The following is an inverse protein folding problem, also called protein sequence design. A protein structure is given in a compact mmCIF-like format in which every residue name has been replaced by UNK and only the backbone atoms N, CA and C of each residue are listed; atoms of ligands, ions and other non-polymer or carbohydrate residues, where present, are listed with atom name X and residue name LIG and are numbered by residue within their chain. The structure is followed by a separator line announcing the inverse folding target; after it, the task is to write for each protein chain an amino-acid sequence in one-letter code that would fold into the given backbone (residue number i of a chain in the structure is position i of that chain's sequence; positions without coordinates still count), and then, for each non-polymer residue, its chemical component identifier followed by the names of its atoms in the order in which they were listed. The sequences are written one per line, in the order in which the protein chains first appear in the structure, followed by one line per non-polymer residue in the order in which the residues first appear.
data_IF_995960863355
#
_entry.id   IF_995960863355
#
_cell.length_a   1.000
_cell.length_b   1.000
_cell.length_c   1.000
_cell.angle_alpha   90.00
_cell.angle_beta   90.00
_cell.angle_gamma   90.00
#
_symmetry.space_group_name_H-M   'P 1'
#
loop_
_entity.id
_entity.type
_entity.pdbx_description
1 polymer ?
#
# COMPACT_ATOMS: atom_id res chain seq x y z
N UNK A 1 30.56 14.85 -18.69
CA UNK A 1 29.03 14.82 -18.14
C UNK A 1 28.40 13.90 -19.11
N UNK A 2 27.71 12.40 -18.97
CA UNK A 2 27.06 12.04 -19.95
C UNK A 2 25.48 12.56 -20.22
N UNK A 3 25.29 12.98 -21.43
CA UNK A 3 24.04 13.90 -21.57
C UNK A 3 23.04 12.34 -21.34
N UNK A 4 21.76 12.96 -20.59
CA UNK A 4 20.66 11.50 -20.45
C UNK A 4 19.59 12.27 -20.74
N UNK A 5 19.25 11.77 -22.25
CA UNK A 5 18.08 12.29 -23.17
C UNK A 5 16.58 11.41 -22.95
N UNK A 6 15.74 11.19 -21.81
CA UNK A 6 14.87 10.59 -21.67
C UNK A 6 13.25 11.23 -22.59
N UNK A 7 12.87 10.33 -23.07
CA UNK A 7 11.57 10.50 -23.41
C UNK A 7 10.28 10.91 -22.65
N UNK A 8 10.35 10.35 -21.66
CA UNK A 8 9.58 10.54 -20.49
C UNK A 8 10.30 10.58 -18.90
N UNK A 9 10.42 11.27 -17.97
CA UNK A 9 10.58 11.55 -16.32
C UNK A 9 9.27 11.10 -16.34
N UNK A 10 10.03 10.44 -14.87
CA UNK A 10 8.80 9.80 -13.56
C UNK A 10 9.92 10.39 -12.23
N UNK A 11 9.18 11.25 -11.72
CA UNK A 11 9.71 12.15 -10.36
C UNK A 11 9.08 11.18 -9.46
N UNK A 12 9.78 10.53 -8.61
CA UNK A 12 9.30 9.64 -7.47
C UNK A 12 9.51 7.99 -8.15
N UNK A 13 9.68 6.97 -7.27
CA UNK A 13 9.95 5.57 -7.68
C UNK A 13 8.60 4.78 -6.30
N UNK A 14 8.05 5.42 -5.95
CA UNK A 14 7.04 5.00 -4.67
C UNK A 14 5.67 4.42 -6.21
N UNK A 15 4.84 3.68 -5.21
CA UNK A 15 3.86 2.75 -5.97
C UNK A 15 3.07 3.85 -7.14
N UNK A 16 2.97 4.74 -7.29
CA UNK A 16 2.49 6.01 -8.36
C UNK A 16 3.51 5.66 -9.44
N UNK A 17 4.57 6.15 -9.17
CA UNK A 17 5.91 6.30 -10.30
C UNK A 17 6.10 4.98 -10.61
N UNK A 18 6.26 3.97 -9.95
CA UNK A 18 6.43 2.55 -10.31
C UNK A 18 5.31 1.81 -11.47
N UNK A 19 3.91 2.07 -10.81
CA UNK A 19 3.04 1.81 -11.98
C UNK A 19 2.61 2.12 -12.84
N UNK A 20 2.87 3.72 -12.94
CA UNK A 20 3.12 4.23 -14.90
C UNK A 20 4.54 3.47 -15.04
N UNK A 21 5.64 3.39 -14.63
CA UNK A 21 6.81 3.11 -15.37
C UNK A 21 6.63 1.24 -15.52
N UNK A 22 5.81 0.33 -14.38
CA UNK A 22 5.24 -0.35 -15.20
C UNK A 22 4.34 -0.89 -16.34
N UNK A 23 3.68 0.29 -16.40
CA UNK A 23 2.00 0.09 -18.11
C UNK A 23 3.16 0.67 -18.88
N UNK A 24 4.46 1.25 -18.67
CA UNK A 24 5.35 2.23 -20.27
C UNK A 24 6.26 1.29 -20.72
N UNK A 25 6.03 -0.12 -19.75
CA UNK A 25 7.48 -1.31 -20.02
C UNK A 25 7.50 -1.85 -21.72
N UNK A 26 8.34 -2.36 -22.14
CA UNK A 26 8.06 -2.83 -23.49
C UNK A 26 7.43 -1.56 -24.67
N UNK A 27 7.01 -0.23 -24.32
CA UNK A 27 6.84 0.68 -25.12
C UNK A 27 7.64 1.03 -25.88
N UNK A 28 9.01 0.64 -25.82
CA UNK A 28 10.32 1.43 -26.34
C UNK A 28 11.34 2.31 -26.05
N UNK A 29 10.12 3.34 -25.02
CA UNK A 29 10.42 4.67 -24.87
C UNK A 29 11.50 4.57 -23.47
N UNK A 30 12.53 5.65 -23.92
CA UNK A 30 13.92 5.79 -22.53
C UNK A 30 13.02 6.69 -21.49
N UNK A 31 12.77 5.87 -20.24
CA UNK A 31 12.55 6.39 -19.03
C UNK A 31 13.20 6.70 -18.25
N UNK A 32 13.20 7.66 -17.61
CA UNK A 32 14.19 8.04 -16.62
C UNK A 32 13.31 8.53 -14.98
N UNK A 33 13.47 7.00 -14.23
CA UNK A 33 13.13 7.74 -12.92
C UNK A 33 13.87 8.21 -12.04
N UNK A 34 13.76 9.40 -11.74
CA UNK A 34 14.05 10.22 -10.47
C UNK A 34 13.74 9.97 -8.95
N UNK A 35 14.30 9.08 -8.08
CA UNK A 35 14.09 9.28 -6.77
C UNK A 35 14.63 10.45 -6.10
N UNK A 36 13.97 10.69 -4.97
CA UNK A 36 15.08 11.59 -3.90
C UNK A 36 15.78 10.76 -2.80
N UNK A 37 15.67 9.21 -2.58
CA UNK A 37 16.53 8.52 -1.94
C UNK A 37 17.30 7.62 -2.14
N UNK A 38 17.67 6.68 -1.99
CA UNK A 38 18.43 5.50 -2.41
C UNK A 38 18.03 4.23 -1.77
N UNK A 39 18.63 3.18 -2.80
CA UNK A 39 18.35 1.82 -1.86
C UNK A 39 17.76 1.91 -0.75
N UNK A 40 16.66 1.38 -0.20
CA UNK A 40 16.59 0.74 1.58
C UNK A 40 17.77 -0.53 1.78
N UNK A 41 18.20 0.05 2.73
CA UNK A 41 19.44 -0.77 3.49
C UNK A 41 18.69 -2.05 3.86
N UNK A 42 19.43 -3.78 3.33
CA UNK A 42 18.68 -4.35 4.19
C UNK A 42 19.29 -4.72 5.50
N UNK A 43 19.12 -4.67 6.61
CA UNK A 43 19.33 -4.42 7.87
C UNK A 43 18.93 -4.64 9.23
N UNK A 44 19.24 -5.71 10.39
CA UNK A 44 18.50 -6.00 11.41
C UNK A 44 17.84 -4.97 12.00
N UNK A 45 18.17 -3.86 12.01
CA UNK A 45 17.48 -2.27 12.65
C UNK A 45 15.91 -2.00 11.77
N UNK A 46 15.82 -3.02 9.86
CA UNK A 46 14.24 -2.47 9.65
C UNK A 46 13.31 -3.47 10.39
N UNK A 47 13.19 -4.44 11.32
CA UNK A 47 12.48 -4.91 11.97
C UNK A 47 12.92 -4.46 13.48
N UNK A 48 13.68 -3.58 14.05
CA UNK A 48 13.68 -3.42 15.44
C UNK A 48 12.60 -2.28 15.82
N UNK A 49 11.83 -2.20 16.91
CA UNK A 49 10.70 -0.96 16.92
C UNK A 49 11.74 0.21 17.22
N UNK A 50 13.03 0.52 18.36
CA UNK A 50 13.30 1.50 19.15
C UNK A 50 13.96 2.35 17.52
N UNK A 51 15.12 1.44 16.43
CA UNK A 51 15.39 1.78 15.82
C UNK A 51 14.43 2.34 14.44
N UNK A 52 13.32 2.06 14.52
CA UNK A 52 12.00 2.66 13.49
C UNK A 52 11.04 3.99 14.32
N UNK A 53 10.62 3.36 15.41
CA UNK A 53 10.07 4.53 16.20
C UNK A 53 10.46 5.56 16.75
N UNK A 54 11.74 4.80 17.98
CA UNK A 54 12.19 6.26 18.79
C UNK A 54 13.31 7.04 18.10
N UNK A 55 13.76 6.20 17.08
CA UNK A 55 15.19 7.02 16.38
C UNK A 55 14.67 7.66 15.42
N UNK A 56 13.42 7.13 14.72
CA UNK A 56 12.77 7.53 13.66
C UNK A 56 14.13 7.20 12.17
N UNK A 57 14.83 5.96 12.29
CA UNK A 57 15.85 5.85 11.57
C UNK A 57 16.13 6.03 9.81
N UNK A 58 14.98 5.85 9.80
CA UNK A 58 14.64 5.29 7.83
C UNK A 58 13.24 7.09 7.92
N UNK A 59 12.96 7.94 9.05
CA UNK A 59 12.22 8.99 8.43
C UNK A 59 13.26 9.94 7.90
N UNK A 60 12.74 10.84 6.85
CA UNK A 60 13.44 12.21 6.54
C UNK A 60 13.84 12.95 8.00
N UNK A 61 14.83 13.60 7.97
CA UNK A 61 14.95 14.49 8.57
C UNK A 61 15.07 16.14 8.30
N UNK A 62 14.16 16.31 7.15
CA UNK A 62 13.50 17.54 6.37
C UNK A 62 12.75 18.32 7.37
N UNK A 63 13.20 19.37 7.31
CA UNK A 63 12.23 20.49 8.09
C UNK A 63 11.18 20.99 6.81
N UNK A 64 9.86 21.06 7.18
CA UNK A 64 8.58 21.43 6.10
C UNK A 64 8.14 22.87 6.43
N UNK A 65 7.59 23.63 5.62
CA UNK A 65 7.17 25.00 6.44
C UNK A 65 5.55 24.79 5.68
N UNK A 66 4.64 25.03 6.18
CA UNK A 66 2.82 25.46 5.95
C UNK A 66 2.91 26.61 5.34
N UNK A 67 1.86 26.81 5.39
CA UNK A 67 1.01 28.45 4.41
C UNK A 67 1.00 29.59 5.75
N UNK A 68 1.47 28.68 6.65
CA UNK A 68 0.83 29.72 8.00
C UNK A 68 2.89 30.30 8.41
N UNK A 69 3.86 29.68 7.63
CA UNK A 69 5.00 29.38 8.56
C UNK A 69 5.58 28.66 9.38
N UNK A 70 4.69 28.03 9.60
CA UNK A 70 4.76 26.99 10.78
C UNK A 70 5.62 25.97 10.36
N UNK A 71 6.85 25.54 11.15
CA UNK A 71 8.20 24.24 10.99
C UNK A 71 7.73 23.43 11.23
N UNK A 72 7.87 21.92 10.42
CA UNK A 72 6.93 20.70 11.19
C UNK A 72 7.74 19.69 10.23
N UNK A 73 8.31 18.33 10.48
CA UNK A 73 8.35 17.13 10.44
C UNK A 73 7.63 16.35 9.74
N UNK A 74 7.76 16.61 7.82
CA UNK A 74 6.78 15.48 7.45
C UNK A 74 7.17 14.15 7.55
N UNK A 75 6.17 13.41 7.78
CA UNK A 75 6.58 11.73 8.01
C UNK A 75 6.72 10.55 6.85
N UNK A 76 7.42 11.71 6.07
CA UNK A 76 8.05 11.02 4.86
C UNK A 76 9.09 10.08 4.76
N UNK A 77 8.96 8.92 4.02
CA UNK A 77 10.54 8.06 3.51
C UNK A 77 11.41 8.42 1.86
N UNK A 78 12.39 8.32 2.10
CA UNK A 78 12.71 8.65 0.66
C UNK A 78 13.64 7.25 0.60
N UNK A 79 13.29 6.44 -0.38
CA UNK A 79 13.53 5.28 -0.97
C UNK A 79 13.11 5.12 -2.06
N UNK A 80 13.95 4.01 -2.72
CA UNK A 80 13.45 3.42 -4.08
C UNK A 80 12.08 1.99 -3.33
N UNK A 81 10.95 2.46 -4.29
CA UNK A 81 10.19 2.19 -3.78
C UNK A 81 8.92 2.85 -2.25
N UNK A 82 9.63 4.03 -2.44
CA UNK A 82 8.70 5.41 -1.18
C UNK A 82 8.19 4.45 -0.19
N UNK A 83 6.68 5.12 0.22
CA UNK A 83 5.68 4.43 1.72
C UNK A 83 5.66 3.05 1.52
N UNK A 84 5.51 2.37 0.59
CA UNK A 84 5.13 1.49 0.95
C UNK A 84 6.32 0.06 1.44
N UNK A 85 7.49 0.60 0.94
CA UNK A 85 8.39 -0.24 2.07
C UNK A 85 8.02 -0.41 3.41
N UNK A 86 7.51 1.02 4.25
CA UNK A 86 6.70 1.07 5.07
C UNK A 86 5.53 0.72 5.09
N UNK A 87 4.58 0.66 4.81
CA UNK A 87 2.66 0.44 5.11
C UNK A 87 2.65 -1.23 5.32
N UNK A 88 1.67 -1.03 5.86
CA UNK A 88 0.71 -2.25 6.65
C UNK A 88 0.36 -3.50 5.70
N UNK A 89 0.60 -3.46 4.27
CA UNK A 89 0.28 -4.44 3.45
C UNK A 89 -1.10 -4.11 3.08
N UNK A 90 -2.20 -3.23 4.03
CA UNK A 90 -3.55 -3.79 3.79
C UNK A 90 -4.06 -2.56 2.09
N UNK A 91 -4.57 -3.36 1.31
CA UNK A 91 -4.98 -3.51 0.31
C UNK A 91 -6.84 -2.98 0.00
N UNK A 92 -7.19 -2.55 0.37
CA UNK A 92 -9.18 -1.83 0.60
C UNK A 92 -9.29 -1.10 -0.84
N UNK A 93 -9.88 -1.62 -1.16
CA UNK A 93 -10.81 -1.13 -2.07
C UNK A 93 -11.83 0.20 -1.52
N UNK A 94 -11.85 1.42 -2.32
CA UNK A 94 -13.06 2.14 -2.07
C UNK A 94 -14.24 1.73 -2.43
N UNK A 95 -15.44 1.78 -1.53
CA UNK A 95 -16.75 1.94 -1.87
C UNK A 95 -17.37 2.87 -2.61
N UNK A 96 -18.34 2.27 -3.42
CA UNK A 96 -19.43 3.22 -4.48
C UNK A 96 -19.59 4.62 -3.81
N UNK A 97 -19.92 4.33 -2.60
CA UNK A 97 -20.68 5.99 -2.06
C UNK A 97 -19.17 6.89 -1.79
N UNK A 98 -18.15 6.24 -1.58
CA UNK A 98 -16.79 7.04 -1.73
C UNK A 98 -16.68 7.95 -2.63
N UNK A 99 -17.33 7.70 -3.86
CA UNK A 99 -16.65 8.30 -4.87
C UNK A 99 -17.99 9.51 -5.04
N UNK A 100 -19.03 9.23 -4.53
CA UNK A 100 -20.28 10.17 -4.21
C UNK A 100 -19.98 11.53 -3.22
N UNK A 101 -20.68 12.33 -3.59
CA UNK A 101 -20.75 13.85 -2.57
C UNK A 101 -21.18 12.70 -1.16
N UNK A 102 -20.54 13.08 0.00
CA UNK A 102 -20.66 12.54 1.71
C UNK A 102 -20.92 13.62 2.26
N UNK A 103 -22.52 13.81 2.93
CA UNK A 103 -22.15 14.57 4.33
C UNK A 103 -21.41 13.90 5.23
N UNK A 104 -20.39 14.24 5.74
CA UNK A 104 -19.79 14.48 7.26
C UNK A 104 -20.01 15.07 8.48
N UNK A 105 -19.48 15.42 9.34
CA UNK A 105 -20.09 16.33 10.37
C UNK A 105 -19.30 17.13 10.58
N UNK A 106 -18.19 17.54 10.23
CA UNK A 106 -17.58 18.45 9.93
C UNK A 106 -18.13 19.25 8.23
N UNK A 107 -18.54 18.69 7.39
CA UNK A 107 -18.95 19.54 5.69
C UNK A 107 -18.92 18.70 5.19
N UNK A 108 -18.96 18.71 3.79
CA UNK A 108 -19.13 18.21 2.73
C UNK A 108 -17.95 17.97 2.08
N UNK A 109 -18.19 16.49 1.84
CA UNK A 109 -17.06 15.52 0.82
C UNK A 109 -16.97 16.01 -0.69
N UNK A 110 -16.78 16.36 -1.21
CA UNK A 110 -17.33 16.66 -2.63
C UNK A 110 -17.01 15.29 -3.34
N UNK A 111 -18.14 15.40 -4.09
CA UNK A 111 -18.07 13.79 -5.49
C UNK A 111 -16.64 13.84 -6.06
N UNK A 112 -16.08 12.56 -6.55
CA UNK A 112 -15.15 12.56 -7.70
C UNK A 112 -15.59 12.82 -8.72
N UNK A 113 -15.08 13.10 -9.66
CA UNK A 113 -15.30 13.60 -10.98
C UNK A 113 -15.44 11.98 -11.75
N UNK A 114 -14.97 10.72 -11.21
CA UNK A 114 -15.81 9.28 -12.07
C UNK A 114 -16.34 8.87 -10.88
N UNK A 115 -17.12 7.45 -11.14
CA UNK A 115 -17.61 6.27 -10.53
C UNK A 115 -16.80 5.39 -10.28
N UNK A 116 -17.13 4.76 -9.35
CA UNK A 116 -16.16 3.10 -8.39
C UNK A 116 -16.51 2.14 -9.61
N UNK A 117 -17.48 2.20 -11.06
CA UNK A 117 -17.41 1.67 -11.67
C UNK A 117 -16.26 1.54 -12.32
N UNK A 118 -15.97 2.76 -12.75
CA UNK A 118 -14.77 3.26 -13.98
C UNK A 118 -13.85 3.07 -13.52
N UNK A 119 -13.63 3.05 -12.27
CA UNK A 119 -12.40 2.63 -11.64
C UNK A 119 -12.36 0.92 -11.45
N UNK A 120 -13.25 0.18 -11.12
CA UNK A 120 -13.52 -1.21 -11.03
C UNK A 120 -12.24 -2.01 -11.42
N UNK A 121 -12.20 -1.97 -12.84
CA UNK A 121 -11.11 -2.63 -13.48
C UNK A 121 -9.67 -2.72 -13.59
N UNK A 122 -9.05 -1.36 -13.05
CA UNK A 122 -8.14 -0.53 -12.40
C UNK A 122 -7.66 -1.29 -10.77
N UNK A 123 -8.96 -1.08 -10.42
CA UNK A 123 -8.89 -2.14 -8.83
C UNK A 123 -8.09 -3.33 -8.76
N UNK A 124 -8.89 -4.20 -10.19
CA UNK A 124 -8.79 -5.54 -9.85
C UNK A 124 -7.25 -5.75 -10.93
N UNK A 125 -6.69 -4.99 -11.98
CA UNK A 125 -5.22 -4.76 -11.97
C UNK A 125 -4.36 -4.57 -10.92
N UNK A 126 -4.58 -3.52 -9.92
CA UNK A 126 -3.84 -3.57 -9.50
C UNK A 126 -4.04 -4.73 -8.32
N UNK A 127 -4.94 -5.21 -7.45
CA UNK A 127 -4.87 -6.32 -6.69
C UNK A 127 -4.00 -7.42 -7.43
N UNK A 128 -4.07 -7.89 -8.69
CA UNK A 128 -3.30 -8.93 -9.50
C UNK A 128 -1.83 -8.24 -9.77
N UNK A 129 -1.65 -7.17 -9.84
CA UNK A 129 -0.12 -6.76 -9.87
C UNK A 129 0.61 -6.48 -8.53
N UNK A 130 0.15 -6.06 -7.81
CA UNK A 130 0.36 -6.35 -5.90
C UNK A 130 0.54 -7.57 -5.74
N UNK A 131 -0.52 -8.94 -6.15
CA UNK A 131 -0.66 -9.99 -5.32
C UNK A 131 -1.37 -9.85 -4.26
N UNK A 132 -2.61 -9.36 -4.06
CA UNK A 132 -3.18 -9.50 -3.21
C UNK A 132 -4.06 -10.36 -2.76
N UNK A 133 -4.11 -10.69 -1.57
CA UNK A 133 -4.57 -12.23 -0.79
C UNK A 133 -5.76 -11.34 -0.09
N UNK A 134 -7.22 -11.86 -0.98
CA UNK A 134 -8.40 -11.58 -0.27
C UNK A 134 -9.61 -12.74 0.07
N UNK A 135 -10.44 -12.93 0.39
CA UNK A 135 -11.49 -13.36 0.15
C UNK A 135 -13.04 -12.49 -0.32
N UNK A 136 -13.21 -12.42 -1.38
CA UNK A 136 -14.66 -11.62 -1.29
C UNK A 136 -16.22 -12.19 -0.86
N UNK A 137 -16.82 -11.53 -0.66
CA UNK A 137 -18.15 -12.07 -0.29
C UNK A 137 -18.14 -11.94 1.49
N UNK A 138 -17.00 -11.72 2.00
CA UNK A 138 -16.70 -11.84 3.99
C UNK A 138 -17.29 -10.66 4.11
N UNK A 139 -16.91 -8.94 3.10
CA UNK A 139 -17.44 -8.41 3.76
C UNK A 139 -18.83 -7.58 2.95
N UNK A 140 -19.73 -7.58 3.90
CA UNK A 140 -20.89 -7.16 3.89
C UNK A 140 -21.00 -5.82 3.37
N UNK A 141 -20.20 -5.13 3.08
CA UNK A 141 -19.73 -3.61 2.59
C UNK A 141 -19.03 -3.56 1.23
N UNK A 142 -18.26 -4.70 1.02
CA UNK A 142 -17.22 -4.35 -0.46
C UNK A 142 -18.01 -4.31 -1.36
N UNK A 143 -17.81 -3.33 -2.32
CA UNK A 143 -17.86 -2.96 -3.48
C UNK A 143 -17.85 -4.13 -4.64
N UNK A 144 -18.66 -3.96 -5.67
CA UNK A 144 -18.89 -4.81 -6.51
C UNK A 144 -17.54 -5.04 -7.19
N UNK A 145 -16.78 -6.33 -7.80
CA UNK A 145 -16.25 -6.50 -8.48
C UNK A 145 -16.30 -7.74 -9.51
N UNK A 146 -15.55 -7.80 -10.58
CA UNK A 146 -15.70 -8.66 -12.21
C UNK A 146 -14.86 -9.70 -11.98
N UNK A 147 -13.43 -9.46 -10.91
CA UNK A 147 -12.73 -10.54 -10.65
C UNK A 147 -12.47 -10.87 -9.72
N UNK A 148 -12.57 -11.97 -8.88
CA UNK A 148 -12.17 -12.74 -7.76
C UNK A 148 -10.44 -11.89 -7.34
N UNK A 149 -10.38 -12.19 -6.03
CA UNK A 149 -8.71 -12.00 -6.03
C UNK A 149 -7.86 -12.93 -6.54
N UNK A 150 -6.47 -12.67 -6.68
CA UNK A 150 -6.00 -13.63 -7.75
C UNK A 150 -5.48 -14.65 -6.81
N UNK A 151 -5.38 -14.49 -5.09
CA UNK A 151 -4.84 -15.38 -4.54
C UNK A 151 -5.89 -15.47 -2.94
N UNK A 152 -5.75 -16.41 -2.30
CA UNK A 152 -6.80 -16.87 -1.30
C UNK A 152 -6.13 -16.12 0.08
N UNK A 153 -7.32 -15.14 0.64
CA UNK A 153 -7.18 -14.91 2.04
C UNK A 153 -5.83 -15.12 3.03
N UNK A 154 -5.00 -14.28 3.48
CA UNK A 154 -4.22 -14.96 4.84
C UNK A 154 -5.09 -15.29 5.84
N UNK A 155 -4.68 -16.60 6.16
CA UNK A 155 -5.54 -16.67 7.75
C UNK A 155 -5.29 -15.89 8.90
N UNK A 156 -6.57 -15.60 9.59
CA UNK A 156 -6.06 -15.11 11.45
C UNK A 156 -5.07 -16.24 12.20
N UNK A 157 -4.25 -15.37 12.86
CA UNK A 157 -3.90 -15.87 13.79
C UNK A 157 -4.72 -16.08 14.88
N UNK A 158 -4.55 -17.37 15.76
CA UNK A 158 -5.24 -17.87 16.59
C UNK A 158 -6.16 -16.86 17.35
N UNK A 159 -5.17 -16.14 18.05
CA UNK A 159 -6.03 -14.76 19.00
C UNK A 159 -6.88 -14.37 18.01
N UNK A 160 -6.58 -13.71 17.14
CA UNK A 160 -7.50 -12.94 16.11
C UNK A 160 -8.67 -13.81 15.63
N UNK A 161 -8.61 -14.86 15.32
CA UNK A 161 -9.82 -16.28 14.92
C UNK A 161 -10.52 -16.27 15.88
N UNK A 162 -10.31 -16.12 17.28
CA UNK A 162 -10.67 -16.53 18.06
C UNK A 162 -12.18 -15.33 18.55
N UNK A 163 -11.19 -14.47 18.70
CA UNK A 163 -12.16 -12.87 18.28
C UNK A 163 -13.24 -12.94 17.18
N UNK A 164 -12.68 -13.05 16.04
CA UNK A 164 -13.73 -13.10 15.63
C UNK A 164 -15.07 -14.00 14.94
N UNK A 165 -14.26 -15.09 15.79
CA UNK A 165 -15.46 -16.44 15.90
C UNK A 165 -16.43 -15.63 16.79
N UNK A 166 -16.04 -15.43 18.27
CA UNK A 166 -16.52 -14.20 19.01
C UNK A 166 -17.81 -13.28 18.66
N UNK A 167 -17.13 -12.29 17.72
CA UNK A 167 -17.69 -11.46 17.30
C UNK A 167 -19.13 -11.77 16.35
N UNK A 168 -18.60 -13.00 15.50
CA UNK A 168 -19.62 -13.82 14.37
C UNK A 168 -20.84 -14.11 14.84
N UNK A 169 -20.72 -14.80 16.38
CA UNK A 169 -21.45 -15.55 16.98
C UNK A 169 -23.01 -14.42 17.69
N UNK A 170 -21.98 -13.06 17.72
CA UNK A 170 -22.85 -11.89 18.00
C UNK A 170 -23.75 -11.44 16.85
N UNK A 171 -23.42 -11.57 15.70
CA UNK A 171 -24.59 -11.04 14.62
C UNK A 171 -23.51 -10.61 14.09
N UNK A 172 -21.72 -10.17 14.22
CA UNK A 172 -20.96 -8.92 13.39
C UNK A 172 -19.96 -9.81 12.63
N UNK A 173 -20.00 -8.73 11.44
CA UNK A 173 -19.25 -9.23 10.65
C UNK A 173 -17.66 -8.86 10.61
N UNK A 174 -17.22 -9.78 10.68
CA UNK A 174 -15.66 -9.24 10.73
C UNK A 174 -15.10 -10.66 9.69
N UNK A 175 -14.08 -9.64 8.95
CA UNK A 175 -13.64 -10.46 7.72
C UNK A 175 -12.08 -10.44 7.49
N UNK A 176 -11.31 -10.95 6.83
CA UNK A 176 -10.10 -11.09 6.48
C UNK A 176 -9.87 -9.84 5.63
N UNK A 177 -8.74 -8.84 5.95
CA UNK A 177 -7.99 -8.21 5.34
C UNK A 177 -7.24 -8.28 4.15
N UNK A 178 -8.08 -7.53 3.36
CA UNK A 178 -7.14 -8.05 1.49
C UNK A 178 -5.61 -7.29 1.79
N UNK A 179 -4.78 -8.11 1.98
CA UNK A 179 -3.13 -8.12 2.16
C UNK A 179 -2.11 -8.54 1.29
N UNK A 180 -1.66 -7.63 0.24
CA UNK A 180 -0.10 -7.75 -0.46
C UNK A 180 1.29 -8.04 0.18
N UNK A 181 0.45 -9.42 0.46
CA UNK A 181 1.90 -10.74 1.06
C UNK A 181 1.90 -11.64 0.08
N UNK A 182 3.21 -11.73 0.09
CA UNK A 182 3.95 -13.41 -0.43
C UNK A 182 3.88 -14.55 0.58
N UNK A 183 2.13 -14.92 0.76
CA UNK A 183 2.22 -15.92 1.69
C UNK A 183 1.96 -17.14 1.28
N UNK A 184 2.36 -18.44 2.15
CA UNK A 184 1.84 -19.82 1.75
C UNK A 184 3.13 -20.67 1.49
N UNK A 185 2.65 -22.16 0.82
CA UNK A 185 3.75 -23.15 0.72
C UNK A 185 4.89 -22.55 -0.44
N UNK A 186 4.49 -21.82 -1.13
CA UNK A 186 5.87 -21.17 -2.09
C UNK A 186 6.14 -19.83 -2.00
N UNK A 187 5.19 -19.19 -0.41
CA UNK A 187 5.30 -18.15 -0.88
C UNK A 187 6.75 -17.62 0.17
N UNK A 188 7.69 -16.31 0.17
CA UNK A 188 8.70 -15.74 1.26
C UNK A 188 8.24 -15.55 2.74
N UNK A 189 6.60 -15.13 2.63
CA UNK A 189 6.60 -14.63 3.93
C UNK A 189 6.82 -15.39 5.10
N UNK A 190 7.52 -15.12 6.24
CA UNK A 190 8.15 -15.82 7.69
C UNK A 190 6.98 -15.62 9.28
N UNK A 191 5.82 -14.80 8.48
CA UNK A 191 5.35 -14.58 9.50
C UNK A 191 5.56 -13.76 10.46
N UNK A 192 6.67 -13.22 10.54
CA UNK A 192 7.58 -12.32 11.85
C UNK A 192 6.99 -11.08 12.39
N UNK A 193 6.24 -10.87 12.40
CA UNK A 193 5.10 -9.89 13.54
C UNK A 193 5.54 -8.65 12.84
N UNK A 194 6.39 -7.95 11.79
CA UNK A 194 7.19 -6.73 11.65
C UNK A 194 6.89 -6.46 10.08
N UNK A 195 5.37 -6.36 9.77
CA UNK A 195 5.06 -5.86 8.40
C UNK A 195 4.39 -4.43 8.50
N UNK A 196 3.60 -4.07 9.72
CA UNK A 196 3.54 -2.64 9.68
C UNK A 196 4.48 -1.44 10.04
N UNK A 197 4.78 -0.66 9.23
CA UNK A 197 5.72 0.60 9.84
C UNK A 197 6.89 -0.38 9.59
N UNK A 198 7.48 -1.48 9.29
CA UNK A 198 8.88 -1.73 9.52
C UNK A 198 9.01 -2.53 7.99
N UNK A 199 10.23 -2.52 7.63
CA UNK A 199 10.44 -3.07 6.11
C UNK A 199 10.96 -4.28 6.32
N UNK A 200 10.36 -5.22 5.09
CA UNK A 200 10.60 -6.18 4.95
C UNK A 200 11.60 -6.90 4.80
N UNK A 201 12.18 -7.76 5.59
CA UNK A 201 13.57 -8.40 5.43
C UNK A 201 13.41 -9.92 4.68
N UNK A 202 12.32 -9.85 4.20
CA UNK A 202 12.00 -11.09 3.37
C UNK A 202 11.50 -10.93 1.73
N UNK A 203 11.81 -9.85 1.25
CA UNK A 203 11.03 -9.46 -0.06
C UNK A 203 9.39 -9.80 -0.33
N UNK A 204 8.99 -10.44 0.99
CA UNK A 204 7.77 -10.75 1.00
C UNK A 204 6.57 -9.85 0.56
N UNK A 205 6.75 -8.95 1.10
CA UNK A 205 5.34 -7.90 1.32
C UNK A 205 5.64 -6.93 -0.15
N UNK A 206 4.28 -6.99 -1.05
CA UNK A 206 4.17 -6.41 -1.89
C UNK A 206 4.50 -4.99 -1.97
N UNK A 207 5.40 -4.74 -2.33
CA UNK A 207 6.09 -3.02 -2.47
C UNK A 207 6.23 -2.85 -3.77
N UNK A 208 7.00 -1.44 -3.88
CA UNK A 208 6.92 -1.00 -4.99
C UNK A 208 8.50 -0.92 -5.11
#
# INVERSE_FOLDING_TARGET
MTEINPDIVIVGSGVGGSAVAHQLAGSGARILILERGDFLPKEPQNSDADAVFIQSRYRTKDIWQDSEGCHFRPGQYYFVGGHTKFYGTAMFRFRERDFDENQLDDGISPGWPFSYDELEPYYTMAEELFGVRGQAGDDPTEPVRSGAYPHAAIPHEPIIANLANGLSRQGLHPFKMPSAIDFGTNGTCRRCGTCDAFACRFDAKGDA
#
